data_IF_226851743837
#
_entry.id   IF_226851743837
#
_cell.length_a   1.000
_cell.length_b   1.000
_cell.length_c   1.000
_cell.angle_alpha   90.00
_cell.angle_beta   90.00
_cell.angle_gamma   90.00
#
_symmetry.space_group_name_H-M   'P 1'
#
loop_
_entity.id
_entity.type
_entity.pdbx_description
1 polymer ?
#
# COMPACT_ATOMS: atom_id res chain seq x y z
N UNK A 1 -2.97 -9.32 22.32
CA UNK A 1 -1.35 -9.50 22.05
C UNK A 1 -0.37 -8.68 23.06
N UNK A 2 -1.27 -7.30 23.16
CA UNK A 2 -0.49 -6.45 23.39
C UNK A 2 0.22 -6.56 25.39
N UNK A 3 -0.59 -7.73 25.69
CA UNK A 3 -0.78 -8.31 27.43
C UNK A 3 0.69 -9.60 27.61
N UNK A 4 0.55 -10.08 26.30
CA UNK A 4 1.39 -11.50 26.00
C UNK A 4 2.70 -10.69 25.75
N UNK A 5 2.89 -9.37 24.71
CA UNK A 5 4.18 -8.93 24.34
C UNK A 5 4.87 -8.36 25.51
N UNK A 6 3.85 -7.27 26.76
CA UNK A 6 4.56 -6.87 27.70
C UNK A 6 5.49 -7.87 28.55
N UNK A 7 4.51 -9.39 29.07
CA UNK A 7 5.10 -10.47 29.77
C UNK A 7 5.97 -10.82 29.18
N UNK A 8 6.29 -11.06 28.16
CA UNK A 8 7.40 -11.79 27.36
C UNK A 8 8.89 -11.07 27.19
N UNK A 9 8.83 -9.84 27.17
CA UNK A 9 9.32 -8.68 27.33
C UNK A 9 10.12 -8.38 28.89
N UNK A 10 9.73 -9.10 29.90
CA UNK A 10 9.40 -9.01 31.27
C UNK A 10 9.96 -9.98 31.72
N UNK A 11 9.74 -11.35 31.06
CA UNK A 11 9.98 -12.54 32.13
C UNK A 11 11.56 -13.18 31.56
N UNK A 12 12.02 -14.04 32.39
CA UNK A 12 13.42 -14.62 31.51
C UNK A 12 13.83 -15.68 31.81
N UNK A 13 14.84 -16.29 30.90
CA UNK A 13 14.83 -17.40 31.02
C UNK A 13 14.18 -18.23 29.80
N UNK A 14 13.64 -19.65 30.86
CA UNK A 14 12.63 -20.15 29.65
C UNK A 14 11.54 -19.89 29.60
N UNK A 15 10.67 -19.17 30.35
CA UNK A 15 9.71 -18.49 30.58
C UNK A 15 9.26 -17.70 29.26
N UNK A 16 10.71 -16.72 29.13
CA UNK A 16 10.78 -15.57 27.90
C UNK A 16 10.11 -16.40 26.89
N UNK A 17 11.01 -17.33 26.02
CA UNK A 17 11.31 -18.49 25.10
C UNK A 17 9.31 -18.72 24.90
N UNK A 18 9.20 -19.36 26.02
CA UNK A 18 7.45 -20.05 26.00
C UNK A 18 6.63 -18.93 25.90
N UNK A 19 6.71 -17.28 26.20
CA UNK A 19 5.70 -16.30 26.25
C UNK A 19 5.99 -16.24 24.81
N UNK A 20 6.84 -15.30 24.10
CA UNK A 20 7.25 -15.14 22.72
C UNK A 20 6.83 -16.55 21.59
N UNK A 21 6.86 -17.87 22.31
CA UNK A 21 6.45 -18.84 20.99
C UNK A 21 4.81 -18.73 20.92
N UNK A 22 4.15 -18.98 22.27
CA UNK A 22 2.57 -18.25 22.47
C UNK A 22 2.08 -16.74 21.75
N UNK A 23 3.00 -15.83 21.48
CA UNK A 23 2.54 -14.32 21.12
C UNK A 23 2.86 -14.48 19.32
N UNK A 24 3.89 -15.44 18.91
CA UNK A 24 3.84 -15.49 17.32
C UNK A 24 2.68 -16.84 17.13
N UNK A 25 2.59 -17.62 17.36
CA UNK A 25 1.60 -18.42 17.66
C UNK A 25 -0.25 -17.88 17.33
N UNK A 26 -0.22 -16.86 18.11
CA UNK A 26 -1.57 -15.98 18.05
C UNK A 26 -1.31 -14.85 16.82
N UNK A 27 -0.33 -14.05 16.61
CA UNK A 27 -0.41 -13.22 16.03
C UNK A 27 -0.19 -13.97 14.70
N UNK A 28 -0.14 -14.92 14.28
CA UNK A 28 0.22 -15.57 13.18
C UNK A 28 -0.99 -16.32 12.48
N UNK A 29 -1.94 -16.99 13.88
CA UNK A 29 -3.06 -17.51 13.59
C UNK A 29 -4.44 -16.50 13.03
N UNK A 30 -4.33 -15.44 12.62
CA UNK A 30 -4.69 -14.81 11.74
C UNK A 30 -4.22 -13.66 10.60
N UNK A 31 -4.46 -14.39 9.52
CA UNK A 31 -4.14 -13.38 8.01
C UNK A 31 -5.25 -12.15 8.25
N UNK A 32 -4.39 -11.14 7.56
CA UNK A 32 -4.13 -9.82 7.56
C UNK A 32 -4.94 -10.05 5.91
N UNK A 33 -6.02 -9.77 5.17
CA UNK A 33 -6.56 -9.69 4.06
C UNK A 33 -7.47 -8.33 3.50
N UNK A 34 -6.81 -7.86 2.76
CA UNK A 34 -7.67 -6.93 1.81
C UNK A 34 -8.35 -7.52 0.70
N UNK A 35 -9.46 -6.11 0.38
CA UNK A 35 -10.22 -6.31 -0.74
C UNK A 35 -9.46 -6.71 -1.94
N UNK A 36 -9.34 -7.96 -2.95
CA UNK A 36 -8.78 -8.78 -3.84
C UNK A 36 -9.27 -7.35 -4.96
N UNK A 37 -9.62 -6.83 -5.58
CA UNK A 37 -10.17 -5.73 -6.05
C UNK A 37 -8.77 -4.36 -6.29
N UNK A 38 -8.61 -4.08 -5.23
CA UNK A 38 -7.66 -3.08 -4.50
C UNK A 38 -6.49 -3.29 -3.98
N UNK A 39 -5.63 -2.81 -4.88
CA UNK A 39 -3.80 -2.73 -4.36
C UNK A 39 -3.37 -1.65 -4.11
N UNK A 40 -2.46 -1.50 -3.21
CA UNK A 40 -1.31 -0.04 -3.67
C UNK A 40 -0.53 -0.26 -4.00
N UNK A 41 -0.27 1.00 -4.60
CA UNK A 41 0.54 1.40 -6.23
C UNK A 41 2.04 0.72 -5.36
N UNK A 42 2.61 0.21 -4.26
CA UNK A 42 3.45 -0.77 -4.07
C UNK A 42 3.36 -2.20 -4.06
N UNK A 43 2.27 -2.55 -3.34
CA UNK A 43 1.80 -4.12 -3.33
C UNK A 43 1.85 -4.48 -4.84
N UNK A 44 1.36 -3.49 -6.13
CA UNK A 44 1.65 -3.67 -7.41
C UNK A 44 2.75 -4.53 -8.00
N UNK A 45 3.74 -3.91 -7.77
CA UNK A 45 5.06 -3.83 -8.21
C UNK A 45 4.80 -5.19 -8.88
N UNK A 46 5.53 -5.45 -9.69
CA UNK A 46 6.22 -6.67 -10.54
C UNK A 46 4.73 -7.32 -11.12
N UNK A 47 3.13 -7.04 -10.81
CA UNK A 47 2.30 -7.46 -11.41
C UNK A 47 1.89 -6.59 -12.46
N UNK A 48 0.85 -7.35 -13.35
CA UNK A 48 0.12 -6.67 -14.55
C UNK A 48 -1.31 -7.20 -14.57
N UNK A 49 -2.06 -6.17 -15.06
CA UNK A 49 -3.52 -6.39 -15.04
C UNK A 49 -4.14 -6.08 -16.39
N UNK A 50 -5.28 -6.60 -17.15
CA UNK A 50 -5.53 -6.04 -17.93
C UNK A 50 -5.95 -4.65 -18.33
N UNK A 51 -6.77 -4.29 -17.57
CA UNK A 51 -6.92 -2.62 -17.35
C UNK A 51 -6.75 -2.25 -15.74
N UNK A 52 -6.42 -1.03 -15.55
CA UNK A 52 -5.73 -0.65 -14.36
C UNK A 52 -6.66 1.02 -14.03
N UNK A 53 -7.57 0.87 -12.96
CA UNK A 53 -7.98 2.22 -12.41
C UNK A 53 -7.02 2.74 -11.48
N UNK A 54 -6.06 4.07 -11.39
CA UNK A 54 -5.41 4.72 -10.69
C UNK A 54 -6.56 5.56 -9.96
N UNK A 55 -6.56 5.60 -8.45
CA UNK A 55 -7.42 6.42 -7.93
C UNK A 55 -6.56 7.94 -7.60
N UNK A 56 -7.22 9.18 -7.66
CA UNK A 56 -6.77 10.13 -7.23
C UNK A 56 -5.43 10.73 -6.08
N UNK A 57 -5.50 9.84 -4.77
CA UNK A 57 -4.87 9.83 -4.16
C UNK A 57 -3.26 9.18 -4.27
N UNK A 58 -2.95 8.70 -5.64
CA UNK A 58 -1.14 8.63 -6.24
C UNK A 58 -1.00 10.00 -6.07
N UNK A 59 -1.24 11.01 -6.02
CA UNK A 59 -0.78 12.32 -6.08
C UNK A 59 -0.67 12.74 -4.73
N UNK A 60 -0.83 12.44 -3.37
CA UNK A 60 -0.60 12.95 -1.90
C UNK A 60 0.80 12.92 -1.69
N UNK A 61 1.84 11.78 -2.06
CA UNK A 61 3.21 12.15 -2.01
C UNK A 61 3.57 13.77 -2.30
N UNK A 62 4.09 14.78 -1.06
CA UNK A 62 4.65 15.83 -1.69
C UNK A 62 5.72 15.87 -2.55
N UNK A 63 6.36 14.98 -2.36
CA UNK A 63 8.07 14.89 -2.55
C UNK A 63 7.93 14.18 -4.25
N UNK A 64 7.94 15.40 -5.42
CA UNK A 64 7.59 15.06 -6.76
C UNK A 64 8.66 13.85 -7.26
N UNK A 65 9.74 13.50 -7.00
CA UNK A 65 9.86 12.27 -7.39
C UNK A 65 9.04 10.77 -6.93
N UNK A 66 9.43 10.57 -5.64
CA UNK A 66 8.39 10.07 -4.95
C UNK A 66 6.92 9.73 -5.85
N UNK A 67 6.64 10.63 -6.13
CA UNK A 67 4.96 10.92 -6.91
C UNK A 67 5.49 10.12 -8.37
N UNK A 68 5.77 10.99 -8.92
CA UNK A 68 6.60 10.96 -10.49
C UNK A 68 6.58 9.05 -10.70
N UNK A 69 7.44 8.47 -9.53
CA UNK A 69 7.95 6.99 -9.18
C UNK A 69 6.04 6.20 -9.62
N UNK A 70 5.53 6.63 -8.51
CA UNK A 70 4.06 5.79 -8.15
C UNK A 70 3.30 6.28 -9.02
N UNK A 71 3.37 7.28 -9.90
CA UNK A 71 2.32 7.08 -11.18
C UNK A 71 3.03 6.44 -12.01
N UNK A 72 4.03 6.28 -12.32
CA UNK A 72 4.99 5.31 -13.30
C UNK A 72 4.18 3.88 -12.83
N UNK A 73 4.69 3.46 -11.75
CA UNK A 73 4.52 2.06 -11.47
C UNK A 73 2.66 1.91 -11.53
N UNK A 74 2.41 2.35 -11.23
CA UNK A 74 0.55 2.45 -11.21
C UNK A 74 0.33 2.41 -12.96
N UNK A 75 0.68 3.23 -13.73
CA UNK A 75 0.06 3.21 -15.12
C UNK A 75 0.81 1.87 -15.61
N UNK A 76 2.38 1.94 -15.48
CA UNK A 76 2.83 0.37 -16.21
C UNK A 76 2.45 -0.43 -15.58
N UNK A 77 1.42 -0.76 -14.61
CA UNK A 77 1.12 -1.87 -14.78
C UNK A 77 -0.41 -2.69 -15.39
N UNK A 78 -0.93 -1.96 -16.25
CA UNK A 78 -1.49 -2.04 -17.31
C UNK A 78 -1.40 -2.88 -18.79
N UNK A 79 -1.70 -3.68 -19.13
CA UNK A 79 -1.22 -4.62 -20.21
C UNK A 79 -2.14 -3.66 -21.57
N UNK A 80 -3.28 -3.40 -21.08
CA UNK A 80 -4.07 -2.67 -22.19
C UNK A 80 -5.03 -1.43 -22.19
N UNK A 81 -5.15 -1.03 -20.71
CA UNK A 81 -6.06 0.45 -20.78
C UNK A 81 -5.57 0.96 -19.00
N UNK A 82 -5.59 2.20 -18.97
CA UNK A 82 -5.51 2.77 -17.97
C UNK A 82 -6.54 3.69 -18.32
N UNK A 83 -7.17 3.91 -16.40
CA UNK A 83 -8.26 4.64 -16.46
C UNK A 83 -7.76 5.64 -14.85
N UNK A 84 -7.81 6.71 -15.16
CA UNK A 84 -7.05 7.76 -14.34
C UNK A 84 -8.09 8.66 -13.77
N UNK A 85 -8.41 7.99 -12.25
CA UNK A 85 -9.87 8.91 -11.62
C UNK A 85 -9.30 10.43 -11.21
N UNK A 86 -9.87 10.99 -11.54
CA UNK A 86 -9.51 12.48 -11.28
C UNK A 86 -10.79 13.23 -10.11
N UNK A 87 -10.28 13.42 -9.32
CA UNK A 87 -11.06 14.14 -8.42
C UNK A 87 -11.94 15.51 -9.06
N UNK A 88 -12.79 16.15 -8.84
CA UNK A 88 -13.14 17.58 -9.47
C UNK A 88 -12.33 18.82 -8.43
N UNK A 89 -10.64 19.07 -8.97
CA UNK A 89 -10.19 20.10 -8.33
C UNK A 89 -10.57 21.06 -9.00
N UNK A 90 -9.86 21.99 -8.52
CA UNK A 90 -9.56 23.06 -8.60
C UNK A 90 -9.03 23.63 -10.13
N UNK A 91 -9.11 24.29 -11.11
CA UNK A 91 -8.48 24.58 -12.24
C UNK A 91 -7.05 24.25 -11.88
N UNK A 92 -5.95 24.90 -11.09
CA UNK A 92 -4.68 24.44 -11.54
C UNK A 92 -4.06 23.17 -11.20
N UNK A 93 -5.13 21.99 -10.69
CA UNK A 93 -5.13 20.77 -10.62
C UNK A 93 -5.03 20.03 -12.03
N UNK A 94 -5.88 20.60 -12.60
CA UNK A 94 -6.05 20.29 -13.98
C UNK A 94 -5.10 21.02 -14.68
N UNK A 95 -4.64 21.78 -14.76
CA UNK A 95 -3.55 22.07 -15.84
C UNK A 95 -2.21 21.21 -15.54
N UNK A 96 -2.16 20.60 -14.03
CA UNK A 96 -1.06 19.99 -14.19
C UNK A 96 -1.22 18.28 -14.41
N UNK A 97 -2.64 18.46 -14.70
CA UNK A 97 -2.34 16.98 -15.56
C UNK A 97 -2.70 16.99 -17.09
N UNK A 98 -3.16 18.28 -17.61
CA UNK A 98 -2.83 18.31 -19.02
C UNK A 98 -1.41 18.47 -19.33
N UNK A 99 -0.72 19.30 -18.72
CA UNK A 99 0.69 19.50 -18.93
C UNK A 99 1.74 18.24 -18.64
N UNK A 100 1.28 17.10 -18.01
CA UNK A 100 2.00 15.61 -17.60
C UNK A 100 0.85 14.66 -18.73
N UNK A 101 0.36 15.10 -19.63
CA UNK A 101 0.11 14.20 -20.89
C UNK A 101 0.04 14.65 -22.18
N UNK A 102 0.69 15.62 -22.48
CA UNK A 102 1.03 16.71 -23.39
C UNK A 102 3.02 15.96 -23.52
#
# INVERSE_FOLDING_TARGET
LADLRSQAKQAEGSQRRQLWRQFFLLRDSFASVGPAAVLTVHRSQGSSFTDVFVAPDVYWPQQEEIRRQLVYVAVSRARRRVWLVGREGSEAMRSSWQQGLS
#
